data_IF_413362437377
#
_entry.id   IF_413362437377
#
_cell.length_a   1.000
_cell.length_b   1.000
_cell.length_c   1.000
_cell.angle_alpha   90.00
_cell.angle_beta   90.00
_cell.angle_gamma   90.00
#
_symmetry.space_group_name_H-M   'P 1'
#
loop_
_entity.id
_entity.type
_entity.pdbx_description
1 polymer ?
#
# COMPACT_ATOMS: atom_id res chain seq x y z
N UNK A 1 -3.36 -7.73 3.97
CA UNK A 1 -3.49 -9.06 4.11
C UNK A 1 -4.17 -10.08 4.86
N UNK A 2 -4.31 -9.51 6.19
CA UNK A 2 -4.90 -10.13 7.41
C UNK A 2 -6.21 -11.12 7.02
N UNK A 3 -6.77 -10.74 6.19
CA UNK A 3 -7.76 -11.80 5.08
C UNK A 3 -7.83 -13.24 4.65
N UNK A 4 -6.35 -13.67 4.61
CA UNK A 4 -5.62 -14.20 3.49
C UNK A 4 -4.53 -15.12 4.10
N UNK A 5 -4.61 -16.36 3.85
CA UNK A 5 -3.53 -17.25 4.63
C UNK A 5 -2.60 -17.29 3.92
N UNK A 6 -1.44 -18.22 4.37
CA UNK A 6 -0.38 -17.91 3.67
C UNK A 6 -0.04 -18.75 2.45
N UNK A 7 -0.83 -19.98 2.51
CA UNK A 7 -1.36 -20.79 1.45
C UNK A 7 -1.87 -19.91 0.17
N UNK A 8 -3.14 -19.37 0.46
CA UNK A 8 -3.43 -18.49 -0.26
C UNK A 8 -3.16 -17.09 -1.39
N UNK A 9 -1.81 -16.98 -0.26
CA UNK A 9 -1.27 -15.62 -0.73
C UNK A 9 -0.05 -16.12 -1.79
N UNK A 10 0.63 -16.97 -1.21
CA UNK A 10 1.78 -18.34 -1.86
C UNK A 10 0.83 -18.38 -3.45
N UNK A 11 -0.16 -18.89 -3.43
CA UNK A 11 -0.74 -19.58 -4.76
C UNK A 11 -1.28 -18.32 -5.96
N UNK A 12 -1.76 -17.15 -4.83
CA UNK A 12 -1.98 -16.03 -5.76
C UNK A 12 -0.77 -15.81 -6.21
N UNK A 13 0.32 -15.83 -5.46
CA UNK A 13 2.02 -15.65 -5.90
C UNK A 13 2.14 -15.97 -7.65
N UNK A 14 2.12 -17.49 -7.34
CA UNK A 14 2.29 -18.10 -8.37
C UNK A 14 1.53 -18.04 -9.72
N UNK A 15 -0.01 -18.34 -9.56
CA UNK A 15 -0.50 -17.69 -10.72
C UNK A 15 -0.37 -16.25 -11.17
N UNK A 16 0.22 -15.02 -10.37
CA UNK A 16 1.21 -13.97 -10.67
C UNK A 16 2.24 -14.11 -11.62
N UNK A 17 2.99 -15.00 -11.18
CA UNK A 17 4.12 -15.67 -12.34
C UNK A 17 3.89 -16.48 -13.63
N UNK A 18 2.92 -17.14 -13.27
CA UNK A 18 2.58 -18.08 -14.18
C UNK A 18 2.43 -17.24 -15.54
N UNK A 19 1.26 -16.45 -14.95
CA UNK A 19 0.13 -15.59 -16.33
C UNK A 19 1.06 -14.35 -16.32
N UNK A 20 2.09 -13.89 -16.01
CA UNK A 20 2.80 -12.51 -15.73
C UNK A 20 2.09 -11.32 -15.51
N UNK A 21 0.85 -11.42 -14.96
CA UNK A 21 -0.02 -10.34 -14.57
C UNK A 21 0.15 -9.82 -13.00
N UNK A 22 0.01 -8.56 -12.71
CA UNK A 22 -0.14 -8.19 -11.30
C UNK A 22 -0.56 -8.80 -10.23
N UNK A 23 -0.43 -8.76 -8.62
CA UNK A 23 -1.08 -8.99 -7.64
C UNK A 23 -1.38 -7.49 -7.08
N UNK A 24 -2.60 -7.27 -6.58
CA UNK A 24 -2.90 -5.76 -5.97
C UNK A 24 -3.46 -6.44 -4.30
N UNK A 25 -2.97 -6.11 -3.14
CA UNK A 25 -3.34 -6.28 -1.98
C UNK A 25 -3.94 -5.10 -1.45
N UNK A 26 -4.06 -4.53 -0.24
CA UNK A 26 -4.54 -3.54 0.55
C UNK A 26 -3.35 -4.11 1.50
N UNK A 27 -2.85 -2.82 2.33
CA UNK A 27 -1.12 -3.46 2.68
C UNK A 27 -1.04 -2.25 4.10
N UNK A 28 -0.98 -2.33 4.98
CA UNK A 28 -0.46 -1.23 6.10
C UNK A 28 -1.62 -0.06 5.80
N UNK A 29 -2.79 -0.35 5.89
CA UNK A 29 -3.88 0.76 5.78
C UNK A 29 -4.34 1.10 7.05
N UNK A 30 -4.37 0.04 8.10
CA UNK A 30 -5.06 0.04 9.54
C UNK A 30 -4.39 -0.45 10.40
N UNK A 31 -5.14 0.68 11.70
CA UNK A 31 -3.95 0.76 13.02
C UNK A 31 -3.81 -0.95 13.82
N UNK A 32 -5.16 -1.45 13.25
CA UNK A 32 -5.31 -2.76 13.59
C UNK A 32 -4.66 -3.65 13.40
N UNK A 33 -4.23 -3.63 11.70
CA UNK A 33 -3.60 -4.41 11.09
C UNK A 33 -1.87 -4.68 11.60
N UNK A 34 -1.58 -3.28 11.64
CA UNK A 34 -0.27 -3.05 12.05
C UNK A 34 -0.55 -3.91 13.73
N UNK A 35 -1.23 -3.81 14.71
CA UNK A 35 -1.07 -4.25 15.65
C UNK A 35 -1.14 -5.61 15.47
N UNK A 36 -1.69 -6.55 15.07
CA UNK A 36 -1.86 -7.68 14.66
C UNK A 36 -0.74 -8.28 14.14
N UNK A 37 -0.56 -7.81 13.21
CA UNK A 37 0.82 -8.42 12.52
C UNK A 37 2.15 -8.60 14.00
N UNK A 38 2.12 -7.03 15.01
CA UNK A 38 3.63 -6.90 15.56
C UNK A 38 2.83 -8.05 16.46
N UNK A 39 1.60 -8.19 17.23
CA UNK A 39 1.80 -9.16 18.30
C UNK A 39 2.32 -10.77 17.82
N UNK A 40 1.52 -11.13 16.78
CA UNK A 40 1.66 -12.56 16.38
C UNK A 40 2.83 -12.79 15.35
N UNK A 41 3.78 -11.93 14.57
CA UNK A 41 4.77 -12.22 13.82
C UNK A 41 5.77 -11.18 14.28
N UNK A 42 5.45 -10.16 15.09
CA UNK A 42 6.33 -9.19 15.72
C UNK A 42 7.21 -8.60 14.14
N UNK A 43 6.58 -8.53 13.46
CA UNK A 43 6.54 -8.00 12.24
C UNK A 43 5.74 -6.61 11.73
N UNK A 44 6.11 -5.91 10.31
CA UNK A 44 4.98 -4.91 10.14
C UNK A 44 4.13 -5.70 9.29
N UNK A 45 3.19 -5.26 8.38
CA UNK A 45 2.44 -6.13 7.10
C UNK A 45 3.67 -6.33 6.14
N UNK A 46 4.47 -5.35 5.46
CA UNK A 46 5.27 -5.33 4.54
C UNK A 46 6.17 -6.47 4.65
N UNK A 47 6.50 -6.26 6.41
CA UNK A 47 7.95 -7.47 6.49
C UNK A 47 7.00 -9.36 6.22
N UNK A 48 5.74 -9.19 6.94
CA UNK A 48 5.86 -10.03 7.10
C UNK A 48 5.35 -10.90 5.61
N UNK A 49 4.87 -10.06 4.80
CA UNK A 49 5.03 -10.06 3.04
C UNK A 49 6.24 -10.53 2.81
N UNK A 50 6.92 -9.93 2.85
CA UNK A 50 8.46 -10.36 2.30
C UNK A 50 8.94 -11.45 2.90
N UNK A 51 8.41 -11.76 4.37
CA UNK A 51 9.15 -13.45 4.72
C UNK A 51 8.32 -14.40 4.05
N UNK A 52 7.00 -14.34 3.41
CA UNK A 52 6.50 -15.01 2.60
C UNK A 52 7.10 -15.15 0.89
N UNK A 53 8.10 -14.49 0.47
CA UNK A 53 8.51 -14.23 -0.62
C UNK A 53 7.75 -13.72 -1.89
N UNK A 54 6.83 -12.97 -1.38
CA UNK A 54 5.86 -12.96 -2.13
C UNK A 54 5.55 -11.57 -2.93
N UNK A 55 6.60 -10.58 -2.80
CA UNK A 55 6.78 -9.45 -2.92
C UNK A 55 7.59 -9.01 -4.34
N UNK A 56 7.53 -8.86 -5.02
CA UNK A 56 8.55 -8.44 -6.14
C UNK A 56 7.76 -7.10 -7.50
N UNK A 57 8.24 -7.32 -8.39
CA UNK A 57 7.74 -5.86 -9.44
C UNK A 57 6.42 -6.11 -10.04
N UNK A 58 5.66 -7.34 -10.20
CA UNK A 58 4.39 -7.70 -10.26
C UNK A 58 3.18 -7.49 -9.30
N UNK A 59 3.96 -6.89 -7.85
CA UNK A 59 3.23 -7.02 -6.45
C UNK A 59 2.38 -5.00 -6.81
N UNK A 60 1.75 -5.20 -6.07
CA UNK A 60 0.97 -3.06 -6.10
C UNK A 60 0.27 -3.39 -4.65
N UNK A 61 1.02 -2.65 -3.82
CA UNK A 61 0.72 -2.51 -2.61
C UNK A 61 -0.37 -1.45 -2.27
N UNK A 62 -1.44 -1.25 -1.97
CA UNK A 62 -2.49 -0.57 -1.91
C UNK A 62 -2.36 0.46 -0.91
N UNK A 63 -2.79 1.25 -0.65
CA UNK A 63 -2.99 2.42 0.60
C UNK A 63 -1.25 2.60 1.04
N UNK A 64 -0.75 1.52 1.39
CA UNK A 64 0.29 1.36 2.07
C UNK A 64 0.79 3.06 3.24
N UNK A 65 -0.07 3.03 3.95
CA UNK A 65 -0.05 4.14 4.85
C UNK A 65 0.45 3.97 6.17
N UNK A 66 0.66 3.37 6.60
CA UNK A 66 1.22 3.06 7.83
C UNK A 66 2.29 1.98 7.92
N UNK A 67 3.17 2.33 6.95
CA UNK A 67 4.72 2.06 6.75
C UNK A 67 5.64 2.92 7.55
N UNK A 68 7.09 2.54 8.15
CA UNK A 68 8.25 2.45 8.44
C UNK A 68 9.35 2.85 7.23
N UNK A 69 10.26 3.20 7.55
CA UNK A 69 11.66 3.36 6.77
C UNK A 69 12.10 2.03 6.03
N UNK A 70 12.09 0.94 7.12
CA UNK A 70 12.79 -0.49 6.91
C UNK A 70 11.55 -1.03 5.68
N UNK A 71 9.98 -0.91 6.00
CA UNK A 71 8.77 -1.40 4.86
C UNK A 71 8.88 -0.22 3.75
N UNK A 72 9.44 1.06 3.64
CA UNK A 72 10.05 1.83 2.42
C UNK A 72 11.18 0.85 2.00
N UNK A 73 12.03 0.71 2.32
CA UNK A 73 13.49 -0.22 1.91
C UNK A 73 12.90 -1.77 1.26
N UNK A 74 12.11 -2.19 1.68
CA UNK A 74 11.72 -3.52 1.30
C UNK A 74 11.14 -3.15 0.34
N UNK A 75 9.75 -2.44 0.27
CA UNK A 75 9.21 -2.18 -1.04
C UNK A 75 10.21 -1.86 -1.80
N UNK A 76 10.89 -1.08 -1.94
CA UNK A 76 11.95 -0.47 -3.26
C UNK A 76 12.84 -1.21 -4.15
N UNK A 77 13.52 -2.76 -2.66
CA UNK A 77 13.99 -3.60 -2.98
C UNK A 77 13.92 -4.81 -3.84
N UNK A 78 12.01 -5.08 -3.30
CA UNK A 78 11.74 -5.59 -4.00
C UNK A 78 10.55 -5.08 -5.53
N UNK A 79 11.13 -3.59 -5.97
CA UNK A 79 10.37 -3.43 -6.98
C UNK A 79 8.95 -3.29 -7.01
N UNK A 80 8.17 -3.30 -5.50
CA UNK A 80 6.89 -2.80 -5.07
C UNK A 80 6.03 -1.69 -5.74
N UNK A 81 5.42 -2.02 -6.92
CA UNK A 81 4.22 -0.54 -6.81
C UNK A 81 3.38 -0.45 -5.82
N UNK A 82 3.27 0.51 -5.36
CA UNK A 82 2.34 1.72 -4.81
C UNK A 82 0.86 2.20 -5.56
N UNK A 83 -0.20 1.87 -4.84
CA UNK A 83 -1.63 2.72 -5.87
C UNK A 83 -1.71 3.49 -4.47
N UNK A 84 -1.32 4.94 -4.81
CA UNK A 84 -2.32 6.00 -3.62
C UNK A 84 -3.55 5.97 -3.49
N UNK A 85 -4.36 6.17 -2.21
CA UNK A 85 -5.66 6.29 -2.34
C UNK A 85 -6.13 7.30 -1.30
N UNK A 86 -5.59 8.71 -1.78
CA UNK A 86 -6.36 9.56 -0.91
C UNK A 86 -6.91 9.74 -0.47
N UNK A 87 -8.19 9.90 -1.34
CA UNK A 87 -9.22 10.44 -0.82
C UNK A 87 -10.31 9.07 0.27
N UNK A 88 -9.77 7.85 -0.51
CA UNK A 88 -10.35 7.47 0.87
C UNK A 88 -9.12 6.92 1.99
N UNK A 89 -7.92 7.45 2.01
CA UNK A 89 -7.52 7.27 3.27
C UNK A 89 -8.00 8.50 4.20
N UNK A 90 -8.11 9.86 3.75
CA UNK A 90 -9.35 11.12 4.09
C UNK A 90 -10.20 10.90 4.50
N UNK A 91 -11.12 10.19 3.89
CA UNK A 91 -12.26 9.97 4.24
C UNK A 91 -12.85 9.49 5.58
N UNK A 92 -11.82 8.13 5.79
CA UNK A 92 -11.69 7.15 6.52
C UNK A 92 -10.21 7.79 7.79
N UNK A 93 -10.48 8.55 7.33
CA UNK A 93 -9.18 8.95 8.39
C UNK A 93 -8.27 8.52 9.00
N UNK A 94 -7.73 7.94 7.78
CA UNK A 94 -6.65 6.87 7.93
C UNK A 94 -5.01 7.08 8.20
N UNK A 95 -4.94 8.50 7.69
CA UNK A 95 -3.62 9.05 7.51
C UNK A 95 -3.03 9.19 6.04
N UNK A 96 -1.96 9.72 6.07
CA UNK A 96 -1.66 10.30 4.90
C UNK A 96 -0.57 9.30 4.79
N UNK A 97 -0.18 8.58 3.25
CA UNK A 97 0.88 7.67 2.72
C UNK A 97 2.38 8.35 2.63
N UNK A 98 3.18 7.77 3.24
CA UNK A 98 4.64 8.90 3.13
C UNK A 98 5.15 8.87 1.43
N UNK A 99 4.11 8.98 0.24
CA UNK A 99 4.29 8.74 -0.81
C UNK A 99 5.25 9.89 -1.71
N UNK A 100 6.07 11.12 -0.88
CA UNK A 100 6.66 11.91 -1.47
C UNK A 100 8.15 11.21 -0.97
N UNK A 101 8.20 10.89 0.41
CA UNK A 101 9.35 10.12 0.50
C UNK A 101 9.86 8.50 -0.20
N UNK A 102 8.68 7.87 -0.64
CA UNK A 102 8.55 6.87 -1.27
C UNK A 102 9.26 7.43 -2.87
N UNK A 103 8.55 8.09 -3.10
CA UNK A 103 9.07 8.69 -4.38
C UNK A 103 10.52 8.90 -4.77
N UNK A 104 11.18 9.96 -3.61
CA UNK A 104 12.60 10.14 -3.48
C UNK A 104 13.58 9.00 -3.72
N UNK A 105 13.28 7.90 -3.01
CA UNK A 105 13.90 6.32 -2.87
C UNK A 105 13.68 5.97 -4.24
N UNK A 106 12.87 7.01 -4.95
CA UNK A 106 12.41 5.84 -6.23
C UNK A 106 11.59 4.72 -6.85
N UNK A 107 10.34 4.49 -5.30
CA UNK A 107 9.37 3.58 -5.59
C UNK A 107 8.23 4.11 -6.26
N UNK A 108 7.97 2.94 -7.44
CA UNK A 108 6.95 3.70 -8.61
C UNK A 108 5.44 3.47 -7.96
N UNK A 109 5.12 5.15 -8.07
CA UNK A 109 3.78 5.25 -6.93
C UNK A 109 2.69 5.47 -8.58
N UNK A 110 1.57 4.54 -7.97
CA UNK A 110 0.03 5.33 -9.30
C UNK A 110 -0.59 5.73 -8.68
N UNK A 111 -2.34 6.29 -8.56
CA UNK A 111 -3.04 6.88 -8.41
C UNK A 111 -4.20 5.74 -8.99
N UNK A 112 -4.84 6.04 -7.16
CA UNK A 112 -6.28 5.26 -7.27
C UNK A 112 -7.39 5.84 -6.22
N UNK A 113 -8.61 5.09 -6.97
CA UNK A 113 -10.17 5.83 -6.27
C UNK A 113 -10.11 5.25 -4.88
N UNK A 114 -9.72 3.96 -5.11
CA UNK A 114 -10.22 2.96 -4.17
C UNK A 114 -12.22 3.38 -4.88
N UNK A 115 -12.55 2.65 -3.48
CA UNK A 115 -14.60 2.23 -4.28
C UNK A 115 -15.06 3.60 -4.16
N UNK A 116 -16.22 3.91 -4.67
CA UNK A 116 -16.95 4.93 -4.54
C UNK A 116 -17.44 5.43 -2.57
N UNK A 117 -17.56 3.90 -2.33
CA UNK A 117 -18.30 4.10 -0.53
C UNK A 117 -17.08 4.45 0.36
N UNK A 118 -15.78 4.70 -0.08
CA UNK A 118 -14.53 4.65 0.55
C UNK A 118 -14.13 6.36 0.14
N UNK A 119 -14.66 6.65 -1.26
CA UNK A 119 -13.68 8.13 -1.89
C UNK A 119 -15.03 8.99 -2.17
N UNK A 120 -16.37 8.68 -2.03
CA UNK A 120 -17.61 9.16 -2.62
C UNK A 120 -16.93 9.75 -4.18
N UNK A 121 -16.15 9.72 -4.81
CA UNK A 121 -15.96 9.46 -6.19
C UNK A 121 -15.01 8.75 -6.85
N UNK A 122 -15.17 8.24 -8.22
CA UNK A 122 -14.15 7.53 -9.12
C UNK A 122 -13.49 8.84 -9.73
N UNK A 123 -12.97 9.31 -9.99
CA UNK A 123 -13.10 10.84 -10.79
C UNK A 123 -11.22 10.61 -10.34
N UNK A 124 -10.64 10.75 -10.91
CA UNK A 124 -8.95 10.54 -11.16
C UNK A 124 -8.69 12.05 -11.01
N UNK A 125 -9.49 13.03 -11.54
CA UNK A 125 -8.68 14.19 -11.82
C UNK A 125 -9.03 14.96 -10.67
N UNK A 126 -10.39 14.84 -9.69
CA UNK A 126 -10.68 14.85 -8.54
C UNK A 126 -9.47 14.58 -7.22
N UNK A 127 -9.13 13.24 -7.57
CA UNK A 127 -8.08 12.77 -6.55
C UNK A 127 -6.91 13.60 -6.64
N UNK A 128 -6.25 13.59 -7.91
CA UNK A 128 -4.91 14.67 -7.93
C UNK A 128 -4.72 15.96 -7.49
N UNK A 129 -6.13 16.92 -7.68
CA UNK A 129 -6.17 17.92 -6.34
C UNK A 129 -6.08 17.79 -5.28
N UNK A 130 -6.77 16.74 -5.07
CA UNK A 130 -6.41 16.14 -3.43
C UNK A 130 -5.30 16.00 -2.95
N UNK A 131 -4.28 14.90 -3.78
CA UNK A 131 -3.09 15.02 -3.48
C UNK A 131 -2.21 15.89 -3.22
N UNK A 132 -2.11 17.18 -4.14
CA UNK A 132 -1.58 18.51 -3.66
C UNK A 132 -2.16 18.91 -2.63
N UNK A 133 -3.19 19.02 -1.91
CA UNK A 133 -3.74 19.76 -0.89
C UNK A 133 -3.08 19.28 0.71
N UNK A 134 -3.60 18.16 0.40
CA UNK A 134 -3.41 17.25 1.38
C UNK A 134 -2.05 16.85 1.65
N UNK A 135 -0.93 16.49 1.06
CA UNK A 135 0.41 16.27 1.57
C UNK A 135 0.51 18.10 2.14
N UNK A 136 0.36 18.62 1.66
CA UNK A 136 0.86 20.25 2.05
C UNK A 136 0.30 20.40 3.52
N UNK A 137 -1.15 20.35 3.05
CA UNK A 137 -1.13 19.97 5.12
C UNK A 137 -0.76 19.48 5.92
N UNK A 138 -0.43 18.20 5.80
CA UNK A 138 0.21 16.96 6.17
C UNK A 138 0.79 17.75 6.87
N UNK A 139 2.28 18.22 5.94
CA UNK A 139 3.25 18.20 5.85
C UNK A 139 3.92 19.62 6.32
N UNK A 140 3.14 20.55 6.02
CA UNK A 140 2.86 21.74 6.71
C UNK A 140 4.08 22.59 5.77
N UNK A 141 4.19 22.48 4.53
CA UNK A 141 5.06 23.06 3.24
C UNK A 141 4.31 23.53 1.87
#
# INVERSE_FOLDING_TARGET
PYTNTDESLKEAYKISKEYNVPITIHVAEMDYEISEYREKYNLTPVQYLDSLGILDSNFISAHTVLVNDEDIKILKERGVGVSHNIGANSKGAKGVAPIVKMKEEGISIGLGTDGPMSGNTLDIITQMSQVGKIHKLFNKD
#
